data_IF_061070710226
#
_entry.id   IF_061070710226
#
_cell.length_a   1.000
_cell.length_b   1.000
_cell.length_c   1.000
_cell.angle_alpha   90.00
_cell.angle_beta   90.00
_cell.angle_gamma   90.00
#
_symmetry.space_group_name_H-M   'P 1'
#
loop_
_entity.id
_entity.type
_entity.pdbx_description
1 polymer ?
#
# COMPACT_ATOMS: atom_id res chain seq x y z
N UNK A 1 -31.44 -9.21 10.63
CA UNK A 1 -30.72 -7.91 10.20
C UNK A 1 -30.02 -7.60 8.87
N UNK A 2 -30.16 -6.82 8.25
CA UNK A 2 -28.77 -6.43 6.66
C UNK A 2 -27.94 -5.75 7.45
N UNK A 3 -26.55 -6.45 7.14
CA UNK A 3 -25.84 -5.91 7.85
C UNK A 3 -25.36 -4.52 7.01
N UNK A 4 -24.86 -3.68 7.86
CA UNK A 4 -24.78 -2.06 7.81
C UNK A 4 -23.15 -2.20 6.96
N UNK A 5 -23.45 -1.80 5.87
CA UNK A 5 -22.43 -1.93 4.81
C UNK A 5 -21.85 -0.79 4.46
N UNK A 6 -20.59 -0.86 3.75
CA UNK A 6 -19.95 0.33 3.73
C UNK A 6 -20.26 0.88 2.45
N UNK A 7 -19.97 2.10 2.07
CA UNK A 7 -20.68 2.92 0.90
C UNK A 7 -19.75 2.28 -0.54
N UNK A 8 -20.45 2.30 -1.57
CA UNK A 8 -19.82 1.35 -3.09
C UNK A 8 -18.62 2.12 -3.24
N UNK A 9 -18.29 3.45 -3.27
CA UNK A 9 -17.09 4.00 -3.41
C UNK A 9 -15.65 3.32 -2.76
N UNK A 10 -16.51 3.20 -0.83
CA UNK A 10 -15.08 3.00 -0.04
C UNK A 10 -14.77 0.93 -0.43
N UNK A 11 -16.12 0.00 -0.75
CA UNK A 11 -15.74 -0.86 -1.47
C UNK A 11 -14.89 -1.16 -2.41
N UNK A 12 -14.93 -0.18 -3.40
CA UNK A 12 -13.96 -0.50 -4.73
C UNK A 12 -12.76 0.34 -4.66
N UNK A 13 -12.57 1.08 -3.68
CA UNK A 13 -11.23 1.94 -3.42
C UNK A 13 -10.62 0.84 -2.19
N UNK A 14 -11.53 0.23 -1.61
CA UNK A 14 -10.67 -1.02 -0.83
C UNK A 14 -10.16 -2.48 -1.82
N UNK A 15 -11.15 -2.78 -2.54
CA UNK A 15 -10.65 -3.59 -3.54
C UNK A 15 -9.72 -3.24 -4.59
N UNK A 16 -9.43 -2.14 -4.65
CA UNK A 16 -8.99 -2.26 -6.04
C UNK A 16 -7.17 -1.42 -5.22
N UNK A 17 -7.07 -0.91 -3.87
CA UNK A 17 -6.38 -0.60 -3.26
C UNK A 17 -5.26 -2.31 -2.95
N UNK A 18 -5.82 -3.32 -2.52
CA UNK A 18 -6.06 -4.69 -2.40
C UNK A 18 -4.82 -5.47 -3.27
N UNK A 19 -5.91 -5.43 -4.49
CA UNK A 19 -5.61 -5.70 -5.86
C UNK A 19 -4.24 -5.53 -6.05
N UNK A 20 -3.77 -4.05 -6.12
CA UNK A 20 -2.85 -3.27 -6.56
C UNK A 20 -1.57 -3.77 -5.90
N UNK A 21 -1.57 -3.67 -4.15
CA UNK A 21 -0.99 -4.37 -3.32
C UNK A 21 -0.44 -5.52 -3.54
N UNK A 22 -1.44 -6.09 -4.12
CA UNK A 22 -1.33 -8.07 -4.15
C UNK A 22 -0.29 -8.00 -5.25
N UNK A 23 -0.57 -7.00 -6.51
CA UNK A 23 0.58 -7.30 -8.21
C UNK A 23 1.98 -6.38 -7.91
N UNK A 24 1.92 -5.69 -6.58
CA UNK A 24 2.81 -4.72 -6.35
C UNK A 24 3.92 -5.29 -5.55
N UNK A 25 3.41 -6.65 -4.96
CA UNK A 25 4.23 -7.48 -4.23
C UNK A 25 5.12 -8.55 -4.81
N UNK A 26 4.48 -9.00 -5.98
CA UNK A 26 4.59 -10.19 -7.31
C UNK A 26 6.12 -9.18 -8.06
N UNK A 27 5.58 -7.71 -8.35
CA UNK A 27 6.43 -7.29 -8.81
C UNK A 27 7.69 -7.14 -8.56
N UNK A 28 7.96 -6.67 -6.95
CA UNK A 28 9.25 -6.58 -5.98
C UNK A 28 9.69 -7.78 -5.62
N UNK A 29 9.32 -8.69 -5.90
CA UNK A 29 10.44 -10.48 -6.10
C UNK A 29 10.07 -10.77 -6.65
N UNK A 30 9.91 -10.23 -8.05
CA UNK A 30 10.51 -11.28 -9.42
C UNK A 30 11.76 -10.48 -10.30
N UNK A 31 12.37 -9.41 -9.85
CA UNK A 31 13.29 -9.01 -10.55
C UNK A 31 14.17 -9.71 -10.85
N UNK A 32 14.72 -10.96 -9.69
CA UNK A 32 15.85 -11.63 -9.30
C UNK A 32 15.28 -12.94 -11.09
N UNK A 33 14.14 -13.16 -10.79
CA UNK A 33 13.58 -14.50 -11.25
C UNK A 33 13.19 -14.11 -12.79
N UNK A 34 13.36 -12.84 -13.36
CA UNK A 34 13.11 -12.56 -15.22
C UNK A 34 14.53 -12.52 -15.95
N UNK A 35 14.41 -12.90 -17.29
CA UNK A 35 15.62 -12.48 -17.92
C UNK A 35 16.04 -11.28 -17.49
N UNK A 36 17.79 -10.62 -17.90
CA UNK A 36 17.79 -9.09 -17.38
C UNK A 36 16.94 -7.98 -18.54
N UNK A 37 17.10 -8.18 -19.65
CA UNK A 37 15.74 -7.46 -20.25
C UNK A 37 14.65 -6.94 -19.68
N UNK A 38 14.07 -8.07 -18.60
CA UNK A 38 12.99 -7.42 -18.01
C UNK A 38 13.43 -7.00 -16.60
N UNK A 39 13.94 -7.27 -16.39
CA UNK A 39 14.31 -6.82 -14.80
C UNK A 39 14.05 -5.37 -14.32
N UNK A 40 14.66 -4.37 -15.43
CA UNK A 40 14.32 -3.11 -15.15
C UNK A 40 12.50 -2.76 -15.79
N UNK A 41 12.00 -3.16 -16.41
CA UNK A 41 10.81 -2.88 -16.77
C UNK A 41 9.76 -3.33 -15.74
N UNK A 42 10.34 -4.50 -15.27
CA UNK A 42 9.52 -4.98 -13.73
C UNK A 42 9.62 -3.90 -12.71
N UNK A 43 10.65 -3.62 -12.55
CA UNK A 43 10.71 -2.64 -11.10
C UNK A 43 10.13 -1.18 -11.83
N UNK A 44 9.92 -0.75 -13.02
CA UNK A 44 9.81 0.55 -13.09
C UNK A 44 8.37 0.94 -13.25
N UNK A 45 7.52 -0.71 -13.41
CA UNK A 45 5.88 -1.04 -13.31
C UNK A 45 5.69 -1.19 -11.80
N UNK A 46 6.57 -1.91 -11.50
CA UNK A 46 6.70 -2.01 -9.79
C UNK A 46 6.34 -0.04 -9.06
N UNK A 47 7.64 0.50 -9.19
CA UNK A 47 7.69 2.27 -9.38
C UNK A 47 5.79 2.58 -9.36
N UNK A 48 5.82 1.94 -10.40
CA UNK A 48 4.68 3.21 -10.82
C UNK A 48 3.09 2.78 -10.35
N UNK A 49 2.88 1.31 -9.96
CA UNK A 49 1.69 0.83 -9.10
C UNK A 49 1.88 1.69 -7.74
N UNK A 50 3.12 1.31 -7.30
CA UNK A 50 3.61 2.04 -5.70
C UNK A 50 3.18 3.44 -5.74
N UNK A 51 3.37 4.05 -6.46
CA UNK A 51 3.13 5.75 -6.60
C UNK A 51 1.42 5.56 -6.61
N UNK A 52 0.72 4.89 -7.31
CA UNK A 52 -1.11 5.30 -7.94
C UNK A 52 -1.30 4.39 -6.27
N UNK A 53 -0.87 3.72 -5.72
CA UNK A 53 -1.46 3.09 -4.28
C UNK A 53 -1.62 4.41 -3.52
N UNK A 54 -0.57 5.52 -3.34
CA UNK A 54 -0.73 6.59 -2.78
C UNK A 54 -1.44 7.20 -2.49
N UNK A 55 -1.88 7.93 -4.15
CA UNK A 55 -3.02 8.56 -4.65
C UNK A 55 -4.19 7.71 -4.00
N UNK A 56 -4.22 6.76 -4.43
CA UNK A 56 -5.58 5.56 -4.12
C UNK A 56 -6.03 5.26 -3.01
N UNK A 57 -5.26 5.38 -2.19
CA UNK A 57 -5.06 5.68 -0.17
C UNK A 57 -5.36 6.92 -0.13
N UNK A 58 -4.63 7.93 -0.16
CA UNK A 58 -5.57 9.05 0.23
C UNK A 58 -6.47 9.65 -0.01
N UNK A 59 -7.44 9.25 -1.25
CA UNK A 59 -8.51 9.24 -1.69
C UNK A 59 -9.67 8.24 -1.05
N UNK A 60 -9.01 7.30 -0.28
CA UNK A 60 -9.71 6.62 0.67
C UNK A 60 -10.04 7.20 2.00
N UNK A 61 -9.21 7.74 2.54
CA UNK A 61 -9.16 8.28 3.69
C UNK A 61 -9.79 9.37 3.58
N UNK A 62 -9.54 10.35 2.24
CA UNK A 62 -10.79 11.32 2.14
C UNK A 62 -11.96 10.92 2.13
N UNK A 63 -12.41 9.93 1.52
CA UNK A 63 -13.94 9.31 1.38
C UNK A 63 -14.10 8.74 2.43
N UNK A 64 -13.06 8.17 3.82
CA UNK A 64 -13.76 7.57 4.90
C UNK A 64 -13.77 8.72 6.03
N UNK A 65 -13.26 9.77 5.73
CA UNK A 65 -13.16 11.39 6.65
C UNK A 65 -15.20 12.08 6.12
N UNK A 66 -15.35 11.97 4.52
CA UNK A 66 -17.14 12.44 4.37
C UNK A 66 -17.41 11.64 4.32
N UNK A 67 -17.18 9.87 4.68
CA UNK A 67 -18.60 9.02 4.59
C UNK A 67 -18.37 8.10 5.68
N UNK A 68 -17.92 8.29 6.87
CA UNK A 68 -18.23 7.70 8.19
C UNK A 68 -18.46 5.68 7.93
N UNK A 69 -17.36 4.99 8.32
CA UNK A 69 -17.98 3.67 8.40
C UNK A 69 -18.90 3.28 9.37
N UNK A 70 -19.64 2.01 8.67
CA UNK A 70 -20.73 1.59 9.47
C UNK A 70 -20.01 0.76 10.97
N UNK A 71 -20.86 1.46 11.90
CA UNK A 71 -21.24 0.78 12.95
C UNK A 71 -20.07 -0.92 13.29
N UNK A 72 -19.33 -1.28 14.06
CA UNK A 72 -18.93 -2.23 14.27
C UNK A 72 -19.94 -2.73 15.02
N UNK A 73 -19.92 -4.22 14.92
CA UNK A 73 -21.00 -5.51 15.13
C UNK A 73 -20.85 -5.08 16.90
N UNK A 74 -22.23 -5.08 17.49
CA UNK A 74 -22.41 -5.11 19.10
C UNK A 74 -21.17 -6.23 19.41
N UNK A 75 -21.14 -7.41 19.22
CA UNK A 75 -20.47 -8.94 19.47
C UNK A 75 -19.05 -8.50 19.63
N UNK A 76 -18.44 -8.18 18.93
CA UNK A 76 -16.74 -7.74 18.99
C UNK A 76 -16.45 -6.85 20.23
N UNK A 77 -15.60 -7.76 20.94
CA UNK A 77 -15.01 -7.35 22.35
C UNK A 77 -14.08 -5.72 22.36
N UNK A 78 -14.46 -5.39 23.25
CA UNK A 78 -13.37 -3.80 23.01
C UNK A 78 -11.93 -4.30 22.96
N UNK A 79 -11.17 -5.01 23.18
CA UNK A 79 -10.19 -5.11 23.10
C UNK A 79 -10.03 -5.64 21.12
N UNK A 80 -10.80 -6.38 20.62
CA UNK A 80 -11.02 -6.82 19.05
C UNK A 80 -10.90 -5.38 17.99
N UNK A 81 -11.79 -4.14 18.84
CA UNK A 81 -12.10 -3.29 17.94
C UNK A 81 -11.21 -2.19 18.39
N UNK A 82 -10.46 -2.30 19.19
CA UNK A 82 -9.24 -1.14 19.59
C UNK A 82 -7.88 -2.36 18.49
N UNK A 83 -7.90 -3.60 18.04
CA UNK A 83 -7.14 -4.02 17.79
C UNK A 83 -7.35 -3.80 16.12
N UNK A 84 -8.82 -3.90 15.44
CA UNK A 84 -8.95 -3.61 14.51
C UNK A 84 -8.68 -2.01 14.10
N UNK A 85 -8.94 -1.23 14.81
CA UNK A 85 -8.26 0.54 14.37
C UNK A 85 -7.22 0.19 14.14
N UNK A 86 -6.34 -0.11 15.59
CA UNK A 86 -5.06 0.10 15.39
C UNK A 86 -4.26 -0.61 13.51
N UNK A 87 -4.93 -1.82 13.46
CA UNK A 87 -4.70 -2.51 12.18
C UNK A 87 -4.71 -1.72 11.17
N UNK A 88 -5.91 -1.41 10.82
CA UNK A 88 -6.58 0.25 10.07
C UNK A 88 -5.31 0.96 10.00
N UNK A 89 -5.17 1.51 10.55
CA UNK A 89 -4.10 2.95 11.12
C UNK A 89 -2.97 2.45 10.64
N UNK A 90 -2.18 1.25 11.30
CA UNK A 90 -1.11 0.70 10.45
C UNK A 90 -0.82 0.55 8.97
N UNK A 91 -1.90 -0.34 8.67
CA UNK A 91 -2.13 -0.09 7.46
C UNK A 91 -2.42 0.87 6.43
N UNK A 92 -2.68 1.68 6.63
CA UNK A 92 -2.89 3.06 5.89
C UNK A 92 -1.66 4.24 6.17
N UNK A 93 -0.93 3.70 7.22
CA UNK A 93 0.53 4.68 7.37
C UNK A 93 1.26 3.78 6.44
N UNK A 94 1.68 2.36 6.36
CA UNK A 94 2.52 1.41 5.67
C UNK A 94 2.12 1.23 4.06
N UNK A 95 0.70 1.71 3.92
CA UNK A 95 0.66 1.51 2.37
C UNK A 95 0.99 2.68 1.56
N UNK A 96 1.05 4.24 2.61
CA UNK A 96 1.64 5.48 2.32
C UNK A 96 3.51 5.28 2.57
N UNK A 97 3.46 5.33 3.97
CA UNK A 97 4.93 5.24 3.50
C UNK A 97 5.88 4.48 2.64
N UNK A 98 5.19 2.72 2.90
CA UNK A 98 5.75 2.18 2.28
C UNK A 98 6.57 2.32 0.61
N UNK A 99 5.30 3.02 -0.44
CA UNK A 99 5.53 3.41 -2.20
C UNK A 99 6.32 4.50 -1.58
N UNK A 100 6.33 5.66 -0.97
CA UNK A 100 7.12 6.49 -0.54
C UNK A 100 8.57 6.91 0.11
N UNK A 101 8.35 5.46 0.26
CA UNK A 101 9.86 5.36 0.70
C UNK A 101 11.27 4.39 -0.46
N UNK A 102 9.98 4.07 -1.03
CA UNK A 102 10.40 3.41 -2.77
C UNK A 102 10.73 4.73 -3.55
N UNK A 103 10.09 5.66 -3.26
CA UNK A 103 10.19 6.99 -4.34
C UNK A 103 11.34 7.91 -4.04
N UNK A 104 11.28 7.87 -2.78
CA UNK A 104 12.46 8.44 -2.04
C UNK A 104 13.86 7.86 -2.19
N UNK A 105 13.95 6.38 -2.31
CA UNK A 105 15.14 5.42 -2.93
C UNK A 105 15.41 5.52 -4.42
N UNK A 106 14.17 6.21 -5.30
CA UNK A 106 14.56 6.15 -6.89
C UNK A 106 15.22 7.61 -6.84
N UNK A 107 15.04 8.58 -5.88
CA UNK A 107 15.18 9.71 -6.39
C UNK A 107 16.36 10.08 -5.77
N UNK A 108 17.13 9.28 -4.91
CA UNK A 108 18.77 9.19 -4.60
C UNK A 108 19.83 8.53 -5.11
N UNK A 109 19.17 7.18 -6.19
CA UNK A 109 20.12 6.25 -7.34
C UNK A 109 20.94 7.52 -8.12
N UNK A 110 21.87 7.16 -7.63
CA UNK A 110 23.30 7.79 -8.28
C UNK A 110 22.75 7.97 -9.93
N UNK A 111 22.19 7.22 -10.86
CA UNK A 111 22.02 7.13 -12.14
C UNK A 111 20.67 7.65 -12.35
N UNK A 112 20.09 8.16 -11.13
CA UNK A 112 18.80 8.98 -11.59
C UNK A 112 19.07 9.82 -13.19
N UNK A 113 19.87 10.25 -13.14
CA UNK A 113 19.98 11.96 -14.09
C UNK A 113 19.70 11.04 -15.68
N UNK A 114 20.30 9.91 -15.94
CA UNK A 114 20.09 8.76 -16.71
C UNK A 114 19.08 8.40 -16.72
N UNK A 115 18.20 8.25 -16.29
CA UNK A 115 16.91 7.20 -16.00
C UNK A 115 15.99 8.00 -16.23
N UNK A 116 15.30 9.04 -16.44
CA UNK A 116 14.09 9.44 -16.37
C UNK A 116 12.76 8.86 -15.58
N UNK A 117 12.35 9.05 -14.52
CA UNK A 117 11.11 8.17 -13.90
C UNK A 117 10.39 8.46 -14.64
N UNK A 118 9.46 7.53 -14.90
CA UNK A 118 8.08 7.75 -15.53
C UNK A 118 6.77 6.94 -14.94
N UNK A 119 5.50 7.07 -14.95
CA UNK A 119 4.83 6.41 -14.49
C UNK A 119 4.42 5.52 -15.96
N UNK A 120 4.04 4.13 -15.45
CA UNK A 120 3.41 3.13 -16.67
C UNK A 120 3.96 3.33 -17.96
N UNK A 121 5.38 4.02 -17.94
CA UNK A 121 6.16 4.08 -19.41
C UNK A 121 5.68 5.47 -20.19
N UNK A 122 5.03 6.11 -19.46
CA UNK A 122 4.15 7.19 -20.30
C UNK A 122 3.65 8.21 -19.82
N UNK A 123 4.06 8.92 -18.58
CA UNK A 123 3.74 9.77 -17.48
C UNK A 123 5.06 10.54 -16.92
N UNK A 124 6.08 11.28 -17.56
CA UNK A 124 6.55 12.02 -16.80
C UNK A 124 6.56 12.05 -15.45
N UNK A 125 7.56 11.54 -14.30
CA UNK A 125 7.06 12.03 -12.86
C UNK A 125 8.47 13.12 -12.34
N UNK A 126 8.10 13.37 -11.17
CA UNK A 126 8.97 14.37 -10.73
C UNK A 126 10.14 13.42 -9.87
N UNK A 127 11.75 13.48 -9.32
CA UNK A 127 11.75 13.63 -8.22
C UNK A 127 12.31 14.30 -7.57
N UNK A 128 12.09 14.11 -5.92
CA UNK A 128 12.30 15.27 -4.82
C UNK A 128 13.88 16.23 -5.26
N UNK A 129 13.76 17.73 -5.80
CA UNK A 129 14.99 18.12 -6.17
C UNK A 129 15.74 18.53 -5.12
N UNK A 130 15.70 18.15 -3.75
CA UNK A 130 16.73 18.14 -2.43
C UNK A 130 17.38 17.17 -2.28
N UNK A 131 16.59 15.63 -2.85
CA UNK A 131 17.76 14.69 -2.85
C UNK A 131 18.41 14.69 -4.40
N UNK A 132 17.87 14.98 -5.49
CA UNK A 132 18.51 15.12 -6.59
C UNK A 132 19.77 16.29 -6.57
N UNK A 133 19.75 16.72 -5.48
CA UNK A 133 20.96 17.72 -5.41
C UNK A 133 22.29 17.45 -4.21
N UNK A 134 21.81 16.80 -3.62
CA UNK A 134 22.59 16.38 -2.64
C UNK A 134 24.30 15.38 -3.45
N UNK A 135 25.05 16.41 -2.38
CA UNK A 135 26.53 15.48 -2.87
C UNK A 135 26.63 14.03 -2.86
N UNK A 136 27.61 13.39 -3.70
CA UNK A 136 27.47 12.34 -4.08
C UNK A 136 27.21 11.57 -3.03
N UNK A 137 27.95 11.42 -1.53
CA UNK A 137 28.27 10.60 -0.64
C UNK A 137 26.92 10.61 0.41
N UNK A 138 26.50 11.89 0.83
CA UNK A 138 25.39 12.03 1.23
C UNK A 138 24.04 11.42 0.55
N UNK A 139 23.92 11.06 -0.94
CA UNK A 139 23.01 10.86 -1.47
C UNK A 139 22.94 9.02 -1.57
N UNK A 140 24.41 8.67 -1.79
CA UNK A 140 24.55 7.52 -1.53
C UNK A 140 24.25 6.18 0.17
N UNK A 141 24.21 7.14 0.53
CA UNK A 141 24.04 6.85 2.29
C UNK A 141 22.46 6.96 2.09
N UNK A 142 21.81 7.96 1.61
CA UNK A 142 20.60 8.01 1.91
C UNK A 142 19.95 6.95 0.71
N UNK A 143 20.30 6.73 -0.25
CA UNK A 143 19.39 5.60 -1.30
C UNK A 143 19.49 4.32 -0.73
N UNK A 144 20.93 3.96 0.29
CA UNK A 144 20.77 2.87 1.03
C UNK A 144 20.16 2.58 1.96
N UNK A 145 19.77 3.92 2.99
CA UNK A 145 18.75 4.09 3.81
C UNK A 145 17.60 3.91 3.47
N UNK A 146 17.12 4.32 2.75
CA UNK A 146 15.23 4.34 2.13
C UNK A 146 15.57 2.52 1.50
N UNK A 147 16.49 2.50 1.10
CA UNK A 147 16.05 1.17 0.89
C UNK A 147 15.36 0.09 1.74
N UNK A 148 16.49 0.08 2.86
CA UNK A 148 16.41 -0.70 4.20
C UNK A 148 15.03 -0.32 5.10
N UNK A 149 14.62 0.98 4.69
CA UNK A 149 13.41 1.15 5.23
C UNK A 149 12.05 0.64 4.43
N UNK A 150 12.25 0.61 3.21
CA UNK A 150 11.66 0.27 2.12
C UNK A 150 11.43 -1.33 2.48
N UNK A 151 12.30 -1.93 2.34
CA UNK A 151 12.47 -3.53 3.01
C UNK A 151 11.64 -4.17 4.62
N UNK A 152 12.07 -2.47 5.42
CA UNK A 152 11.12 -3.21 6.61
C UNK A 152 10.04 -2.92 6.64
N UNK A 153 9.34 -1.53 5.95
CA UNK A 153 7.79 -1.57 5.69
C UNK A 153 7.28 -2.68 5.02
N UNK A 154 8.15 -3.47 3.94
CA UNK A 154 7.52 -4.28 3.13
C UNK A 154 7.37 -5.62 4.20
N UNK A 155 8.05 -6.10 4.97
CA UNK A 155 7.85 -7.05 6.04
C UNK A 155 6.59 -6.76 7.06
N UNK A 156 6.19 -5.27 7.36
CA UNK A 156 5.65 -4.98 8.31
C UNK A 156 4.29 -5.28 7.31
N UNK A 157 4.06 -4.68 6.14
CA UNK A 157 3.00 -4.51 4.98
C UNK A 157 2.65 -6.46 5.67
N UNK A 158 3.38 -7.39 4.83
CA UNK A 158 2.88 -8.86 5.64
C UNK A 158 2.27 -9.28 6.49
N UNK A 159 3.18 -8.60 7.53
CA UNK A 159 2.73 -8.69 8.90
C UNK A 159 1.08 -8.73 9.40
N UNK A 160 1.01 -7.01 8.94
CA UNK A 160 -0.21 -6.21 9.08
C UNK A 160 -1.54 -6.85 7.92
N UNK A 161 -0.85 -7.30 6.74
CA UNK A 161 -1.99 -7.76 5.86
C UNK A 161 -2.66 -9.30 6.41
N UNK A 162 -1.46 -10.38 7.14
CA UNK A 162 -1.69 -11.48 7.29
C UNK A 162 -2.32 -11.25 8.32
N UNK A 163 -2.05 -10.19 9.51
CA UNK A 163 -3.43 -9.94 10.71
C UNK A 163 -4.76 -9.28 10.20
N UNK A 164 -4.93 -8.49 9.69
CA UNK A 164 -5.70 -8.13 8.67
C UNK A 164 -6.33 -9.05 8.27
N UNK A 165 -6.05 -10.05 7.22
CA UNK A 165 -6.98 -11.29 6.47
C UNK A 165 -7.75 -11.77 7.53
N UNK A 166 -6.68 -12.87 8.56
CA UNK A 166 -7.07 -13.21 9.52
C UNK A 166 -8.06 -12.91 10.41
N UNK A 167 -7.99 -11.59 10.55
CA UNK A 167 -8.78 -10.90 11.52
C UNK A 167 -10.51 -11.02 10.69
N UNK A 168 -10.21 -10.86 9.66
CA UNK A 168 -11.70 -10.58 8.52
C UNK A 168 -12.17 -12.15 8.93
N UNK A 169 -11.12 -13.00 8.06
CA UNK A 169 -11.96 -14.42 7.94
C UNK A 169 -12.29 -14.72 9.85
N UNK A 170 -11.22 -15.14 10.57
CA UNK A 170 -12.29 -14.99 12.44
C UNK A 170 -13.55 -14.82 12.37
N UNK A 171 -13.81 -13.41 12.33
CA UNK A 171 -14.87 -12.64 12.10
C UNK A 171 -16.09 -13.23 11.53
N UNK A 172 -15.71 -13.56 10.06
CA UNK A 172 -16.61 -14.10 8.83
C UNK A 172 -17.04 -15.69 9.56
N UNK A 173 -16.14 -16.51 9.90
CA UNK A 173 -16.18 -18.22 9.86
C UNK A 173 -16.52 -18.55 11.62
N UNK A 174 -15.76 -18.07 12.40
CA UNK A 174 -15.58 -17.94 14.09
C UNK A 174 -16.55 -17.73 14.74
N UNK A 175 -16.58 -16.01 14.81
CA UNK A 175 -17.64 -15.47 15.34
C UNK A 175 -18.84 -15.19 14.62
N UNK A 176 -19.46 -16.25 13.39
CA UNK A 176 -20.35 -15.75 12.32
C UNK A 176 -20.73 -14.51 12.29
N UNK A 177 -20.25 -13.18 12.27
CA UNK A 177 -20.08 -12.03 11.76
C UNK A 177 -19.87 -11.73 10.44
N UNK A 178 -21.06 -11.11 9.76
CA UNK A 178 -21.08 -10.82 8.03
C UNK A 178 -19.97 -9.80 7.98
N UNK A 179 -18.76 -9.79 8.23
CA UNK A 179 -17.82 -9.35 7.76
C UNK A 179 -17.42 -8.97 6.44
N UNK A 180 -17.27 -9.96 5.69
CA UNK A 180 -16.70 -9.59 4.62
C UNK A 180 -18.29 -9.11 3.52
N UNK A 181 -19.03 -9.91 4.28
CA UNK A 181 -20.71 -9.18 3.29
C UNK A 181 -20.64 -7.49 3.25
N UNK A 182 -20.08 -6.55 4.34
CA UNK A 182 -19.79 -5.26 4.70
C UNK A 182 -19.10 -4.95 3.49
N UNK A 183 -18.09 -5.81 2.85
CA UNK A 183 -17.19 -5.22 2.00
C UNK A 183 -17.68 -5.87 0.87
N UNK A 184 -18.88 -6.48 0.11
CA UNK A 184 -19.30 -6.64 -0.97
C UNK A 184 -20.28 -6.00 -1.51
N UNK A 185 -20.55 -5.69 -2.86
CA UNK A 185 -21.65 -5.50 -3.44
C UNK A 185 -22.90 -6.54 -3.31
N UNK A 186 -24.17 -6.00 -3.25
CA UNK A 186 -24.86 -6.90 -3.06
C UNK A 186 -26.33 -6.46 -2.04
N UNK A 187 -27.39 -7.34 -2.12
CA UNK A 187 -28.14 -7.32 -0.83
C UNK A 187 -28.01 -7.90 0.44
#
# INVERSE_FOLDING_TARGET
>A
MTPLRYTRMAMLLHWLVALLIGVNIVLGYIPDSVPDSWSRPVIDLHKSVGITVIGLVILRLLWRAANPPPPMPATYRPVERRAAHWAHYALYAVAILLPLSGWLHDSAWKDAAGHPLTLFGVIPWFRFGFITNMDPASKEAFHSFMFSVHVAFGYALYALLALHVLGALKHQFYDREPELQRMLPGR
#
